data_IF_546177800285
#
_entry.id   IF_546177800285
#
_cell.length_a   1.000
_cell.length_b   1.000
_cell.length_c   1.000
_cell.angle_alpha   90.00
_cell.angle_beta   90.00
_cell.angle_gamma   90.00
#
_symmetry.space_group_name_H-M   'P 1'
#
loop_
_entity.id
_entity.type
_entity.pdbx_description
1 polymer ?
#
# COMPACT_ATOMS: atom_id res chain seq x y z
N UNK A 1 -2.48 43.21 4.41
CA UNK A 1 -0.95 42.84 3.56
C UNK A 1 -0.21 42.16 4.87
N UNK A 2 0.00 40.71 4.76
CA UNK A 2 0.66 40.02 5.78
C UNK A 2 1.15 38.63 4.77
N UNK A 3 2.70 38.58 4.83
CA UNK A 3 3.31 38.09 4.39
C UNK A 3 4.21 36.96 5.39
N UNK A 4 4.11 35.96 5.11
CA UNK A 4 5.10 34.98 4.89
C UNK A 4 6.12 34.45 6.78
N UNK A 5 5.40 33.39 7.00
CA UNK A 5 7.13 32.56 8.08
C UNK A 5 6.90 31.20 7.22
N UNK A 6 8.19 30.76 7.30
CA UNK A 6 8.80 29.67 6.42
C UNK A 6 9.25 28.79 7.39
N UNK A 7 8.55 27.59 7.64
CA UNK A 7 9.24 25.98 8.63
C UNK A 7 9.96 25.88 7.82
N UNK A 8 11.20 25.61 8.44
CA UNK A 8 12.71 25.16 7.53
C UNK A 8 12.54 23.63 7.84
N UNK A 9 12.99 22.70 7.06
CA UNK A 9 13.57 21.22 7.35
C UNK A 9 14.95 21.16 8.60
N UNK A 10 14.47 20.53 8.95
CA UNK A 10 16.00 19.67 10.36
C UNK A 10 16.03 18.65 10.07
N UNK A 11 17.69 18.10 9.40
CA UNK A 11 18.53 17.39 9.39
C UNK A 11 18.58 16.82 10.75
N UNK A 12 19.00 15.26 11.24
CA UNK A 12 19.29 14.92 12.40
C UNK A 12 20.53 14.38 12.31
N UNK A 13 21.78 15.23 12.71
CA UNK A 13 23.04 14.99 13.08
C UNK A 13 23.08 14.29 14.93
N UNK A 14 24.03 13.00 14.47
CA UNK A 14 24.57 12.18 15.79
C UNK A 14 24.73 13.35 16.83
N UNK A 15 24.68 12.84 18.30
CA UNK A 15 25.57 12.98 19.48
C UNK A 15 25.36 11.93 20.44
N UNK A 16 26.61 11.38 20.81
CA UNK A 16 26.94 10.45 21.90
C UNK A 16 27.04 11.09 22.88
N UNK A 17 26.52 10.64 24.34
CA UNK A 17 26.94 10.59 25.40
C UNK A 17 26.60 10.32 26.47
N UNK A 18 27.72 8.99 27.01
CA UNK A 18 27.39 7.91 28.40
C UNK A 18 27.09 8.68 29.00
N UNK A 19 26.50 7.99 30.41
CA UNK A 19 26.26 8.53 31.73
C UNK A 19 26.04 6.77 32.22
N UNK A 20 26.64 6.41 32.97
CA UNK A 20 27.03 5.60 33.99
C UNK A 20 26.11 5.68 35.37
N UNK A 21 25.46 4.90 36.00
CA UNK A 21 24.68 4.44 37.07
C UNK A 21 24.74 3.64 37.28
N UNK A 22 25.53 2.66 38.24
CA UNK A 22 25.21 1.17 38.78
C UNK A 22 24.14 1.59 40.03
N UNK A 23 23.61 0.04 39.99
CA UNK A 23 23.00 0.14 41.57
C UNK A 23 23.07 -1.38 41.62
N UNK A 24 24.04 -2.14 42.24
CA UNK A 24 24.20 -3.69 42.92
C UNK A 24 22.48 -3.70 43.74
N UNK A 25 22.08 -4.66 44.10
CA UNK A 25 21.74 -5.92 44.98
C UNK A 25 21.16 -7.07 45.06
N UNK A 26 21.61 -7.73 45.04
CA UNK A 26 21.64 -9.75 45.29
C UNK A 26 20.36 -10.12 45.08
N UNK A 27 20.93 -11.62 44.46
CA UNK A 27 20.18 -12.68 44.47
C UNK A 27 18.80 -12.98 45.58
N UNK A 28 17.64 -13.74 44.79
CA UNK A 28 17.12 -14.35 45.68
C UNK A 28 16.97 -15.99 44.52
N UNK A 29 16.69 -17.16 44.48
CA UNK A 29 16.67 -18.47 43.82
C UNK A 29 15.03 -19.12 44.35
N UNK A 30 14.38 -18.92 43.64
CA UNK A 30 12.87 -20.34 43.09
C UNK A 30 12.60 -20.52 41.89
N UNK A 31 13.21 -21.85 41.87
CA UNK A 31 12.23 -22.20 41.11
C UNK A 31 11.62 -23.46 41.69
N UNK A 32 10.03 -23.61 41.68
CA UNK A 32 9.73 -24.46 40.10
C UNK A 32 8.30 -24.08 38.93
N UNK A 33 8.12 -24.73 38.11
CA UNK A 33 7.49 -25.55 37.74
C UNK A 33 6.32 -25.09 36.02
N UNK A 34 6.47 -25.67 35.36
CA UNK A 34 6.09 -26.05 34.02
C UNK A 34 4.80 -25.11 33.76
N UNK A 35 5.24 -24.88 32.74
CA UNK A 35 4.10 -24.60 31.18
C UNK A 35 4.44 -24.53 30.33
N UNK A 36 5.15 -25.56 29.38
CA UNK A 36 5.65 -25.54 27.74
C UNK A 36 4.56 -25.08 26.95
N UNK A 37 4.34 -23.87 26.94
CA UNK A 37 3.43 -23.69 25.54
C UNK A 37 4.37 -23.02 24.57
N UNK A 38 3.52 -24.44 23.49
CA UNK A 38 4.06 -24.88 22.15
C UNK A 38 4.10 -23.34 21.42
N UNK A 39 5.14 -22.88 21.09
CA UNK A 39 5.74 -22.34 19.33
C UNK A 39 5.29 -23.19 18.32
N UNK A 40 3.82 -22.99 18.14
CA UNK A 40 3.18 -23.50 16.35
C UNK A 40 4.03 -22.63 15.69
N UNK A 41 5.15 -22.50 15.59
CA UNK A 41 5.75 -22.37 14.12
C UNK A 41 4.43 -22.35 13.03
N UNK A 42 4.13 -20.88 12.31
CA UNK A 42 3.36 -21.37 11.17
C UNK A 42 3.93 -21.68 9.97
N UNK A 43 3.67 -23.01 9.77
CA UNK A 43 3.72 -22.98 8.36
C UNK A 43 3.36 -22.69 7.26
N UNK A 44 4.37 -21.63 6.13
CA UNK A 44 4.35 -21.01 5.17
C UNK A 44 4.15 -21.89 3.90
N UNK A 45 2.30 -21.78 4.12
CA UNK A 45 1.59 -22.13 3.10
C UNK A 45 1.35 -21.19 1.61
N UNK A 46 2.78 -20.57 1.08
CA UNK A 46 2.42 -20.11 -0.06
C UNK A 46 1.99 -21.12 -1.52
N UNK A 47 2.55 -22.06 -0.98
CA UNK A 47 2.78 -22.78 -2.53
C UNK A 47 1.73 -22.89 -2.97
N UNK A 48 0.48 -23.21 -2.14
CA UNK A 48 -1.10 -24.06 -3.05
C UNK A 48 -1.73 -22.49 -3.47
N UNK A 49 -1.26 -21.37 -3.20
CA UNK A 49 -1.81 -20.27 -4.13
C UNK A 49 -1.28 -20.20 -5.89
N UNK A 50 -0.50 -20.74 -6.05
CA UNK A 50 -0.19 -20.80 -7.15
C UNK A 50 -0.55 -22.01 -8.28
N UNK A 51 -1.83 -22.97 -7.54
CA UNK A 51 -1.73 -24.07 -8.39
C UNK A 51 -3.85 -23.65 -8.42
N UNK A 52 -4.41 -22.67 -7.67
CA UNK A 52 -5.65 -22.28 -7.87
C UNK A 52 -5.97 -21.64 -9.76
N UNK A 53 -5.75 -22.10 -10.51
CA UNK A 53 -5.91 -21.81 -11.85
C UNK A 53 -6.20 -20.35 -11.84
N UNK A 54 -5.71 -19.43 -12.62
CA UNK A 54 -6.29 -18.26 -12.58
C UNK A 54 -7.24 -17.79 -13.99
N UNK A 55 -7.93 -18.39 -14.40
CA UNK A 55 -8.55 -18.50 -15.43
C UNK A 55 -9.95 -18.17 -14.99
N UNK A 56 -10.62 -17.76 -14.32
CA UNK A 56 -11.62 -17.28 -13.85
C UNK A 56 -12.15 -15.65 -14.36
N UNK A 57 -13.05 -15.06 -14.85
CA UNK A 57 -13.59 -14.28 -14.80
C UNK A 57 -13.66 -13.34 -13.33
N UNK A 58 -13.13 -12.89 -12.97
CA UNK A 58 -13.30 -11.82 -11.61
C UNK A 58 -14.27 -11.36 -11.80
N UNK A 59 -15.91 -12.13 -11.09
CA UNK A 59 -16.70 -11.42 -10.16
C UNK A 59 -16.86 -11.61 -8.72
N UNK A 60 -16.29 -10.24 -8.49
CA UNK A 60 -16.62 -9.72 -6.43
C UNK A 60 -17.83 -10.31 -6.39
N UNK A 61 -18.17 -10.31 -4.66
CA UNK A 61 -18.74 -10.73 -3.97
C UNK A 61 -20.32 -9.86 -4.57
N UNK A 62 -21.60 -11.31 -4.42
CA UNK A 62 -23.05 -10.26 -4.61
C UNK A 62 -23.13 -8.78 -3.81
N UNK A 63 -23.28 -7.82 -4.08
CA UNK A 63 -23.35 -6.69 -3.41
C UNK A 63 -21.97 -5.57 -3.25
N UNK A 64 -20.69 -5.99 -4.17
CA UNK A 64 -19.70 -5.23 -4.42
C UNK A 64 -19.96 -5.44 -5.42
N UNK A 65 -20.41 -4.71 -6.45
CA UNK A 65 -19.89 -3.69 -7.39
C UNK A 65 -19.04 -3.16 -7.17
N UNK A 66 -17.33 -3.35 -8.15
CA UNK A 66 -16.73 -2.06 -8.27
C UNK A 66 -17.19 -0.93 -8.00
N UNK A 67 -17.05 -0.37 -6.72
CA UNK A 67 -17.53 1.32 -6.64
C UNK A 67 -17.50 1.64 -7.75
N UNK A 68 -19.08 2.13 -8.39
CA UNK A 68 -19.17 2.26 -9.41
C UNK A 68 -18.36 3.55 -9.90
N UNK A 69 -17.18 3.65 -10.74
CA UNK A 69 -16.24 4.82 -11.16
C UNK A 69 -17.44 5.83 -11.33
N UNK A 70 -16.59 6.73 -10.22
CA UNK A 70 -17.26 8.08 -10.24
C UNK A 70 -16.02 8.76 -11.20
N UNK A 71 -17.03 9.01 -12.54
CA UNK A 71 -15.99 9.58 -13.36
C UNK A 71 -15.57 10.93 -12.44
N UNK A 72 -14.42 11.48 -13.47
CA UNK A 72 -13.30 12.78 -12.95
C UNK A 72 -14.68 14.17 -12.46
N UNK A 73 -15.09 13.70 -13.89
CA UNK A 73 -16.42 14.65 -14.25
C UNK A 73 -17.36 15.00 -13.21
N UNK A 74 -17.99 14.39 -12.43
CA UNK A 74 -18.59 13.99 -10.46
C UNK A 74 -18.07 14.36 -9.83
N UNK A 75 -16.43 14.73 -10.05
CA UNK A 75 -15.51 15.17 -8.94
C UNK A 75 -14.98 16.17 -9.03
N UNK A 76 -14.93 16.58 -10.08
CA UNK A 76 -14.02 18.24 -10.59
C UNK A 76 -14.83 18.40 -12.08
N UNK A 77 -15.16 19.86 -12.09
CA UNK A 77 -15.00 20.77 -13.39
C UNK A 77 -13.73 20.68 -14.11
N UNK A 78 -14.05 19.29 -15.87
CA UNK A 78 -13.26 19.14 -16.58
C UNK A 78 -13.11 20.47 -17.32
N UNK A 79 -13.68 20.72 -17.79
CA UNK A 79 -14.26 21.79 -18.59
C UNK A 79 -13.15 23.49 -18.05
N UNK A 80 -13.58 23.56 -16.93
CA UNK A 80 -12.70 24.44 -16.25
C UNK A 80 -11.46 24.35 -15.87
N UNK A 81 -11.18 22.87 -15.78
CA UNK A 81 -9.67 22.65 -15.67
C UNK A 81 -8.84 22.48 -16.56
N UNK A 82 -9.21 22.07 -17.72
CA UNK A 82 -8.68 22.25 -19.61
C UNK A 82 -7.86 23.19 -19.48
N UNK A 83 -8.00 24.67 -18.87
CA UNK A 83 -7.38 25.79 -18.69
C UNK A 83 -6.27 26.23 -17.66
N UNK A 84 -6.32 25.17 -16.43
CA UNK A 84 -5.84 25.30 -15.64
C UNK A 84 -3.74 24.33 -15.60
N UNK A 85 -2.96 25.00 -15.03
CA UNK A 85 -1.49 23.89 -15.09
C UNK A 85 -1.95 22.76 -14.12
N UNK A 86 -1.25 21.93 -14.82
CA UNK A 86 -1.00 20.62 -14.12
C UNK A 86 -0.64 20.86 -12.31
N UNK A 87 0.25 21.81 -12.03
CA UNK A 87 0.59 22.07 -10.80
C UNK A 87 -1.13 22.81 -9.96
N UNK A 88 -1.56 23.57 -10.55
CA UNK A 88 -2.77 24.14 -10.00
C UNK A 88 -3.52 22.86 -9.78
N UNK A 89 -3.45 22.26 -10.76
CA UNK A 89 -4.92 21.16 -10.50
C UNK A 89 -4.40 19.76 -9.81
N UNK A 90 -3.40 19.85 -9.63
CA UNK A 90 -2.92 18.56 -8.72
C UNK A 90 -2.99 19.39 -7.14
N UNK A 91 -2.95 20.59 -6.85
CA UNK A 91 -3.45 21.11 -5.64
C UNK A 91 -4.86 21.19 -5.41
N UNK A 92 -5.39 21.44 -6.54
CA UNK A 92 -7.00 21.48 -6.09
C UNK A 92 -7.29 19.99 -6.37
N UNK A 93 -7.10 19.20 -6.45
CA UNK A 93 -7.25 17.51 -6.31
C UNK A 93 -7.01 17.16 -4.90
N UNK A 94 -5.58 17.53 -4.50
CA UNK A 94 -5.64 17.82 -2.83
C UNK A 94 -5.73 17.86 -2.00
N UNK A 95 -6.04 19.45 -2.23
CA UNK A 95 -7.44 20.22 -1.28
C UNK A 95 -8.88 19.64 -1.46
N UNK A 96 -9.13 19.30 -2.47
CA UNK A 96 -10.46 18.85 -2.43
C UNK A 96 -10.48 16.93 -1.73
N UNK A 97 -9.02 16.71 -1.40
CA UNK A 97 -9.40 15.93 -0.67
C UNK A 97 -9.84 15.66 0.87
N UNK A 98 -8.61 16.41 1.28
CA UNK A 98 -8.01 16.94 2.87
C UNK A 98 -9.46 16.69 3.39
N UNK A 99 -9.44 16.18 4.81
CA UNK A 99 -10.18 15.98 5.46
C UNK A 99 -11.71 15.15 5.07
N UNK A 100 -11.93 14.76 4.12
CA UNK A 100 -13.04 14.04 2.98
C UNK A 100 -13.26 12.15 3.43
N UNK A 101 -11.91 11.77 4.23
CA UNK A 101 -11.86 10.17 4.41
C UNK A 101 -11.35 9.37 2.85
N UNK A 102 -11.02 10.20 2.21
CA UNK A 102 -10.36 9.71 0.86
C UNK A 102 -8.83 10.75 0.76
N UNK A 103 -8.08 9.44 -0.22
CA UNK A 103 -6.67 10.01 -0.30
C UNK A 103 -6.18 10.75 -1.53
N UNK A 104 -5.93 11.54 -1.77
CA UNK A 104 -5.72 12.36 -3.04
C UNK A 104 -4.37 12.63 -3.69
N UNK A 105 -4.02 12.08 -4.76
CA UNK A 105 -2.42 12.24 -5.07
C UNK A 105 -2.55 12.57 -6.69
N UNK A 106 -1.26 12.59 -7.17
CA UNK A 106 -1.28 12.75 -8.23
C UNK A 106 -0.17 11.83 -8.97
N UNK A 107 0.17 11.84 -10.83
CA UNK A 107 1.76 11.54 -11.00
C UNK A 107 2.20 11.83 -12.64
N UNK A 108 3.02 11.66 -12.22
CA UNK A 108 3.36 12.04 -14.17
C UNK A 108 2.85 10.85 -15.31
N UNK A 109 2.69 11.16 -16.31
CA UNK A 109 1.83 10.21 -17.15
C UNK A 109 2.54 9.53 -17.45
N UNK A 110 3.75 9.38 -17.72
CA UNK A 110 5.10 8.64 -18.10
C UNK A 110 5.13 7.23 -16.82
N UNK A 111 5.02 8.05 -15.60
CA UNK A 111 5.19 6.87 -14.36
C UNK A 111 3.84 5.85 -14.56
N UNK A 112 2.63 6.45 -14.93
CA UNK A 112 1.43 5.86 -15.12
C UNK A 112 1.85 4.29 -16.10
N UNK A 113 2.11 5.11 -17.22
CA UNK A 113 2.20 4.18 -18.55
C UNK A 113 3.58 2.91 -17.75
N UNK A 114 4.19 3.10 -17.16
CA UNK A 114 4.94 2.33 -16.45
C UNK A 114 4.75 1.19 -15.64
N UNK A 115 3.48 1.89 -14.76
CA UNK A 115 2.93 1.18 -13.64
C UNK A 115 2.00 0.34 -14.78
N UNK A 116 1.46 0.72 -16.01
CA UNK A 116 0.75 -0.24 -16.35
C UNK A 116 0.95 -1.12 -17.02
N UNK A 117 2.32 -0.66 -17.52
CA UNK A 117 3.12 -1.60 -18.85
C UNK A 117 3.28 -2.80 -17.75
N UNK A 118 3.60 -2.77 -16.89
CA UNK A 118 4.33 -3.56 -15.49
C UNK A 118 2.91 -4.54 -14.70
N UNK A 119 1.74 -3.96 -14.22
CA UNK A 119 0.96 -4.34 -14.12
C UNK A 119 0.31 -5.68 -15.04
N UNK A 120 0.41 -5.00 -16.48
CA UNK A 120 -0.39 -5.72 -17.59
C UNK A 120 -0.19 -7.09 -17.34
N UNK A 121 1.32 -7.81 -17.41
CA UNK A 121 1.36 -9.09 -16.75
C UNK A 121 1.84 -9.32 -15.29
N UNK A 122 2.20 -8.90 -14.21
CA UNK A 122 2.49 -9.07 -13.16
C UNK A 122 1.42 -8.41 -11.92
N UNK A 123 -0.16 -8.44 -12.22
CA UNK A 123 -1.11 -8.03 -11.56
C UNK A 123 -1.20 -8.00 -9.54
N UNK A 124 -0.42 -8.98 -9.81
CA UNK A 124 -0.58 -9.13 -8.12
C UNK A 124 0.97 -9.23 -7.15
N UNK A 125 0.28 -8.79 -6.00
CA UNK A 125 1.40 -8.48 -4.80
C UNK A 125 1.09 -8.67 -3.32
N UNK A 126 2.07 -8.81 -2.88
CA UNK A 126 2.06 -8.79 -1.19
C UNK A 126 2.36 -8.53 -0.46
N UNK A 127 2.03 -7.28 0.28
CA UNK A 127 2.74 -6.18 1.12
C UNK A 127 2.69 -6.36 2.60
N UNK A 128 3.50 -6.38 3.24
CA UNK A 128 3.25 -6.23 4.73
C UNK A 128 2.80 -4.72 5.23
N UNK A 129 2.03 -4.47 6.30
CA UNK A 129 1.20 -3.71 6.98
C UNK A 129 1.86 -4.01 8.06
N UNK A 130 2.39 -2.43 8.68
CA UNK A 130 2.94 -2.55 9.99
C UNK A 130 2.32 -2.48 11.29
N UNK A 131 2.06 -2.98 11.95
CA UNK A 131 0.76 -2.66 13.35
C UNK A 131 1.17 -3.07 14.41
N UNK A 132 2.14 -2.58 14.81
CA UNK A 132 3.31 -1.73 15.72
C UNK A 132 3.79 -3.31 16.98
N UNK A 133 3.44 -4.30 16.89
CA UNK A 133 3.76 -5.42 17.08
C UNK A 133 4.00 -6.59 16.63
N UNK A 134 3.97 -6.36 15.29
CA UNK A 134 3.77 -7.94 13.48
C UNK A 134 3.16 -6.97 12.60
N UNK A 135 3.08 -7.48 11.27
CA UNK A 135 2.68 -7.11 10.43
C UNK A 135 1.38 -7.52 9.76
N UNK A 136 0.55 -7.29 9.41
CA UNK A 136 -0.70 -7.76 8.56
C UNK A 136 -0.43 -7.59 7.58
N UNK A 137 -0.60 -8.82 6.18
CA UNK A 137 -0.32 -8.97 4.74
C UNK A 137 -1.67 -8.81 4.34
N UNK A 138 -1.50 -7.76 2.88
CA UNK A 138 -2.26 -7.22 2.18
C UNK A 138 -2.22 -7.73 1.24
N UNK A 139 -3.17 -8.35 0.14
CA UNK A 139 -2.57 -8.81 -1.20
C UNK A 139 -3.50 -7.57 -1.83
N UNK A 140 -2.14 -7.18 -3.00
CA UNK A 140 -2.65 -6.29 -3.66
C UNK A 140 -3.16 -6.68 -5.25
N UNK A 141 -4.28 -6.05 -5.90
CA UNK A 141 -4.36 -6.40 -7.49
C UNK A 141 -4.28 -5.71 -7.86
N UNK A 142 -3.61 -5.42 -8.38
CA UNK A 142 -2.90 -3.73 -9.82
C UNK A 142 -3.79 -4.31 -11.36
N UNK A 143 -4.94 -3.94 -11.40
CA UNK A 143 -5.80 -3.91 -12.33
C UNK A 143 -6.14 -2.67 -12.82
N UNK A 144 -4.76 -1.92 -13.49
CA UNK A 144 -5.61 -0.30 -14.10
C UNK A 144 -6.74 -0.44 -14.90
N UNK A 145 -7.38 0.52 -14.64
CA UNK A 145 -7.67 2.14 -13.51
C UNK A 145 -7.33 2.32 -12.22
N UNK A 146 -7.58 0.57 -12.04
CA UNK A 146 -8.04 0.49 -10.64
C UNK A 146 -6.99 -0.37 -9.48
N UNK A 147 -6.76 -0.40 -8.27
CA UNK A 147 -5.82 -1.08 -7.36
C UNK A 147 -6.70 -1.31 -6.71
N UNK A 148 -6.83 -2.87 -5.84
CA UNK A 148 -7.65 -3.45 -4.78
C UNK A 148 -6.85 -4.37 -3.59
N UNK A 149 -6.86 -3.37 -2.99
CA UNK A 149 -6.39 -4.02 -1.10
C UNK A 149 -7.26 -5.00 -0.67
N UNK A 150 -7.16 -6.24 0.13
CA UNK A 150 -7.89 -6.95 0.01
C UNK A 150 -6.36 -7.48 1.61
N UNK A 151 -7.27 -7.96 2.83
CA UNK A 151 -6.47 -8.46 3.66
C UNK A 151 -6.00 -10.00 3.48
N UNK A 152 -4.97 -10.42 3.27
CA UNK A 152 -4.15 -11.54 2.68
C UNK A 152 -5.26 -12.49 3.35
N UNK A 153 -5.61 -12.68 4.69
CA UNK A 153 -5.90 -14.04 5.30
C UNK A 153 -7.71 -13.92 4.80
N UNK A 154 -8.15 -12.79 5.00
CA UNK A 154 -9.56 -12.39 4.37
C UNK A 154 -9.98 -13.04 3.00
N UNK A 155 -8.68 -12.55 2.18
CA UNK A 155 -9.07 -13.15 0.50
C UNK A 155 -8.81 -14.90 0.39
N UNK A 156 -7.72 -15.78 1.32
CA UNK A 156 -7.56 -16.47 1.23
C UNK A 156 -9.44 -17.63 2.02
N UNK A 157 -9.84 -16.73 2.97
CA UNK A 157 -10.76 -17.41 3.32
C UNK A 157 -12.34 -17.29 2.41
N UNK A 158 -12.46 -16.10 1.60
CA UNK A 158 -13.36 -15.64 0.87
C UNK A 158 -13.11 -15.45 -0.61
N UNK A 159 -12.13 -15.72 -1.31
CA UNK A 159 -11.40 -15.51 -2.33
C UNK A 159 -12.31 -13.83 -2.78
N UNK A 160 -12.45 -13.80 -3.80
CA UNK A 160 -13.39 -12.90 -4.55
C UNK A 160 -14.53 -12.18 -4.17
N UNK A 161 -15.03 -12.85 -3.08
CA UNK A 161 -15.73 -12.95 -1.93
C UNK A 161 -15.01 -11.98 -0.89
N UNK A 162 -13.81 -11.66 -0.44
CA UNK A 162 -13.41 -10.75 0.64
C UNK A 162 -13.67 -9.35 -0.14
N UNK A 163 -14.39 -8.45 0.84
CA UNK A 163 -14.38 -7.07 0.89
C UNK A 163 -12.93 -6.65 0.81
N UNK A 164 -12.61 -5.68 -0.21
CA UNK A 164 -11.44 -4.60 -0.28
C UNK A 164 -11.57 -4.01 1.14
N UNK A 165 -10.56 -3.73 1.86
CA UNK A 165 -10.02 -2.89 2.74
C UNK A 165 -9.60 -1.29 1.69
N UNK A 166 -9.00 -1.40 0.91
CA UNK A 166 -8.86 0.02 0.40
C UNK A 166 -8.99 -0.19 -0.87
N UNK A 167 -9.01 0.62 -2.28
CA UNK A 167 -9.30 0.93 -3.49
C UNK A 167 -8.62 2.32 -4.51
N UNK A 168 -7.99 2.39 -4.99
CA UNK A 168 -7.14 3.36 -5.59
C UNK A 168 -7.63 3.37 -6.92
N UNK A 169 -8.16 4.74 -7.57
CA UNK A 169 -8.84 4.55 -8.88
C UNK A 169 -7.60 5.79 -9.78
N UNK A 170 -7.27 5.81 -10.96
CA UNK A 170 -6.39 6.58 -11.44
C UNK A 170 -7.49 7.00 -12.79
N UNK A 171 -7.20 8.59 -12.52
CA UNK A 171 -7.56 9.16 -13.67
C UNK A 171 -7.02 10.06 -14.75
N UNK A 172 -7.08 9.38 -15.83
CA UNK A 172 -6.23 9.35 -17.02
C UNK A 172 -6.42 10.96 -17.97
N UNK A 173 -7.27 11.51 -18.06
CA UNK A 173 -8.36 12.69 -18.85
C UNK A 173 -7.41 13.48 -19.17
N UNK A 174 -6.09 14.11 -18.27
CA UNK A 174 -5.01 15.09 -18.27
C UNK A 174 -3.57 14.43 -18.47
N UNK A 175 -3.65 13.41 -18.99
CA UNK A 175 -2.55 12.05 -19.18
C UNK A 175 -1.40 13.33 -20.69
N UNK A 176 -2.49 12.92 -21.65
CA UNK A 176 -1.35 13.33 -22.70
C UNK A 176 -1.73 14.75 -23.02
N UNK A 177 -2.79 15.63 -22.44
CA UNK A 177 -2.61 17.22 -22.07
C UNK A 177 -1.54 17.95 -21.54
N UNK A 178 -1.35 17.28 -20.41
CA UNK A 178 -0.98 18.30 -18.89
C UNK A 178 0.16 17.16 -18.24
N UNK A 179 1.02 15.81 -19.06
CA UNK A 179 1.80 15.20 -18.43
C UNK A 179 0.97 14.70 -16.89
N UNK A 180 -0.24 14.48 -16.62
CA UNK A 180 -0.60 14.31 -15.27
C UNK A 180 -1.71 13.53 -15.21
N UNK A 181 -1.68 12.39 -13.95
CA UNK A 181 -2.87 11.50 -13.85
C UNK A 181 -3.33 11.75 -12.06
N UNK A 182 -4.39 11.95 -11.85
CA UNK A 182 -5.39 12.50 -10.82
C UNK A 182 -5.67 10.68 -10.14
N UNK A 183 -4.81 10.83 -8.84
CA UNK A 183 -5.73 9.44 -8.16
C UNK A 183 -6.24 9.58 -6.92
N UNK A 184 -6.95 8.95 -6.60
CA UNK A 184 -8.20 8.62 -5.49
C UNK A 184 -8.26 7.62 -5.02
N UNK A 185 -7.97 7.51 -3.35
CA UNK A 185 -7.91 6.04 -3.05
C UNK A 185 -8.95 6.67 -1.72
N UNK A 186 -9.78 5.50 -2.05
CA UNK A 186 -11.01 5.38 -0.91
C UNK A 186 -10.95 4.16 0.05
N UNK A 187 -10.91 4.45 1.01
CA UNK A 187 -10.84 3.72 2.69
C UNK A 187 -12.39 3.15 2.57
N UNK A 188 -12.22 1.56 2.35
CA UNK A 188 -13.88 1.22 2.42
C UNK A 188 -13.84 0.26 3.44
N UNK A 189 -12.62 -0.18 4.72
CA UNK A 189 -12.99 -0.61 5.74
C UNK A 189 -12.43 0.08 6.53
N UNK A 190 -13.03 1.33 7.14
CA UNK A 190 -12.35 2.18 7.92
C UNK A 190 -11.93 1.54 9.17
N UNK A 191 -12.41 0.38 9.82
CA UNK A 191 -12.18 -0.24 10.46
C UNK A 191 -10.61 -1.27 11.07
N UNK A 192 -10.51 -1.60 9.82
CA UNK A 192 -9.35 -2.16 9.55
C UNK A 192 -7.93 -1.45 9.03
N UNK A 193 -8.14 -0.30 8.48
CA UNK A 193 -6.91 0.50 7.77
C UNK A 193 -7.33 1.85 7.83
N UNK A 194 -6.26 2.62 8.46
CA UNK A 194 -6.62 3.98 8.93
C UNK A 194 -6.01 4.84 7.60
N UNK A 195 -6.16 6.11 7.42
CA UNK A 195 -5.95 7.15 6.24
C UNK A 195 -4.26 6.96 5.97
N UNK A 196 -3.74 6.98 6.98
CA UNK A 196 -2.11 7.07 6.43
C UNK A 196 -1.69 5.32 6.37
N UNK A 197 -2.36 4.41 6.78
CA UNK A 197 -2.11 2.94 6.75
C UNK A 197 -2.15 3.41 4.98
N UNK A 198 -3.45 3.12 4.17
CA UNK A 198 -3.87 3.49 2.97
C UNK A 198 -3.07 4.25 2.08
N UNK A 199 -3.03 5.41 2.36
CA UNK A 199 -1.86 6.39 1.66
C UNK A 199 -0.64 5.66 1.64
N UNK A 200 0.30 4.92 2.60
CA UNK A 200 1.17 3.88 2.83
C UNK A 200 1.26 2.92 1.93
N UNK A 201 -0.14 2.32 1.95
CA UNK A 201 0.18 1.31 1.09
C UNK A 201 0.40 1.55 -0.48
N UNK A 202 0.00 2.58 -1.09
CA UNK A 202 -0.60 2.87 -1.85
C UNK A 202 0.75 3.38 -2.47
N UNK A 203 1.47 4.04 -1.85
CA UNK A 203 2.97 4.61 -1.72
C UNK A 203 4.57 3.67 -2.45
N UNK A 204 3.41 2.60 -1.05
CA UNK A 204 4.53 1.15 -1.20
C UNK A 204 4.13 0.65 -2.72
N UNK A 205 2.41 0.01 -3.08
CA UNK A 205 2.76 -0.49 -4.23
C UNK A 205 3.17 0.55 -5.50
N UNK A 206 2.98 1.51 -5.67
CA UNK A 206 3.70 2.54 -6.77
C UNK A 206 5.14 1.87 -6.56
N UNK A 207 5.91 2.44 -5.64
CA UNK A 207 7.62 2.12 -5.35
C UNK A 207 7.62 0.73 -6.05
N UNK A 208 7.20 -0.42 -5.51
CA UNK A 208 7.95 -1.90 -6.03
C UNK A 208 7.32 -2.08 -7.50
N UNK A 209 6.32 -0.92 -8.16
CA UNK A 209 5.61 -1.54 -9.32
C UNK A 209 7.10 -0.50 -10.24
N UNK A 210 7.08 1.29 -9.60
CA UNK A 210 7.62 2.42 -10.36
C UNK A 210 9.60 1.69 -10.38
N UNK A 211 10.06 1.51 -9.41
CA UNK A 211 11.42 1.13 -8.98
C UNK A 211 12.07 -0.63 -9.33
N UNK A 212 12.54 -0.51 -10.55
CA UNK A 212 13.55 -1.44 -11.08
C UNK A 212 14.11 -2.55 -10.16
N UNK A 213 14.72 -2.13 -9.59
CA UNK A 213 15.03 -3.08 -8.25
C UNK A 213 14.16 -3.73 -7.70
N UNK A 214 13.22 -3.14 -7.25
CA UNK A 214 11.85 -3.56 -6.06
C UNK A 214 11.25 -4.43 -7.55
N UNK A 215 10.99 -3.89 -8.55
CA UNK A 215 9.78 -4.79 -9.56
C UNK A 215 10.32 -5.90 -9.53
N UNK A 216 11.50 -6.85 -9.41
CA UNK A 216 11.79 -7.79 -9.21
C UNK A 216 11.20 -8.98 -8.66
N UNK A 217 10.93 -8.43 -7.46
CA UNK A 217 9.76 -8.96 -6.37
C UNK A 217 8.68 -8.86 -6.88
N UNK A 218 8.01 -8.43 -7.73
CA UNK A 218 6.75 -8.45 -8.09
C UNK A 218 6.76 -9.25 -9.46
N UNK A 219 7.36 -9.06 -10.15
CA UNK A 219 8.28 -9.87 -11.32
C UNK A 219 7.95 -11.56 -10.70
N UNK A 220 9.40 -11.90 -9.77
CA UNK A 220 8.83 -13.18 -8.65
C UNK A 220 7.93 -13.80 -8.21
N UNK A 221 7.01 -12.97 -7.86
CA UNK A 221 5.88 -13.22 -7.11
C UNK A 221 4.77 -13.52 -8.05
N UNK A 222 4.70 -13.28 -9.25
CA UNK A 222 3.88 -13.35 -10.41
C UNK A 222 4.11 -14.74 -11.41
N UNK A 223 5.76 -14.39 -11.55
CA UNK A 223 6.31 -15.49 -12.70
C UNK A 223 6.87 -16.66 -11.70
N UNK A 224 7.56 -16.09 -10.90
CA UNK A 224 8.44 -17.29 -10.92
C UNK A 224 8.41 -17.77 -9.00
N UNK A 225 7.14 -18.24 -8.63
CA UNK A 225 6.61 -17.95 -7.23
C UNK A 225 7.31 -18.82 -6.32
N UNK A 226 7.66 -20.22 -6.87
CA UNK A 226 8.74 -20.91 -6.32
C UNK A 226 9.78 -19.98 -5.71
N UNK A 227 10.21 -19.30 -6.14
CA UNK A 227 11.49 -18.46 -6.04
C UNK A 227 11.35 -17.02 -5.10
N UNK A 228 10.03 -16.84 -5.03
CA UNK A 228 9.45 -15.74 -4.42
C UNK A 228 9.29 -16.10 -2.73
N UNK A 229 10.30 -15.01 -1.92
CA UNK A 229 10.19 -15.42 -0.39
C UNK A 229 9.92 -13.75 0.01
N UNK A 230 8.74 -14.12 0.98
CA UNK A 230 8.47 -13.23 1.50
C UNK A 230 9.11 -12.32 2.13
N UNK A 231 10.19 -12.69 3.18
CA UNK A 231 11.47 -11.84 3.81
C UNK A 231 12.25 -11.04 3.23
N UNK A 232 12.36 -11.27 1.39
CA UNK A 232 12.68 -10.29 0.75
C UNK A 232 11.99 -8.99 0.55
N UNK A 233 10.82 -8.80 0.62
CA UNK A 233 9.76 -8.19 0.66
C UNK A 233 10.39 -7.13 1.50
N UNK A 234 9.91 -7.93 3.29
CA UNK A 234 10.34 -7.28 4.54
C UNK A 234 11.77 -6.78 4.20
N UNK A 235 12.64 -7.20 3.98
CA UNK A 235 14.10 -6.45 3.91
C UNK A 235 13.95 -5.67 3.03
N UNK A 236 13.49 -4.94 1.94
CA UNK A 236 12.84 -4.46 0.90
C UNK A 236 12.58 -2.83 1.23
N UNK A 237 11.96 -3.48 2.63
CA UNK A 237 10.90 -2.48 3.21
C UNK A 237 11.63 -1.82 4.26
N UNK A 238 12.69 -2.05 4.29
CA UNK A 238 13.37 -2.37 6.15
C UNK A 238 12.90 -2.47 7.39
N UNK A 239 11.41 -3.76 7.01
CA UNK A 239 10.96 -4.13 8.12
C UNK A 239 11.65 -5.44 9.20
N UNK A 240 11.34 -5.55 10.40
CA UNK A 240 12.10 -6.57 11.08
C UNK A 240 11.30 -7.85 10.79
N UNK A 241 12.22 -8.42 10.74
CA UNK A 241 11.83 -9.91 10.37
C UNK A 241 12.00 -10.55 11.54
N UNK A 242 10.44 -10.87 11.97
CA UNK A 242 10.11 -11.72 13.03
C UNK A 242 10.38 -13.07 12.93
#
# INVERSE_FOLDING_TARGET
MQRISPRNARTIVSSLTKTSRRHTFTTFASNPSLQKQQQKTIPCEFSKLASLGFYRSSSFASGFTPLEQKSLDSIMDVERAKHKSPEVLASIWDDYHIGRGHIGASMKAQLYRLLEQRASDCRYFVIPLWKGSGYSTMFAQVQLPHIIFTGLEDYKARGTQAAPYFTVTFYTEFAESKDLVLIRGDVVFTSKLTDSEAEWLMETTQSFYLNDSRYKLVEQFNKETRNFEFKDVLRALNMPIL
#
